data_IF_158751225004
#
_entry.id   IF_158751225004
#
_cell.length_a   1.000
_cell.length_b   1.000
_cell.length_c   1.000
_cell.angle_alpha   90.00
_cell.angle_beta   90.00
_cell.angle_gamma   90.00
#
_symmetry.space_group_name_H-M   'P 1'
#
loop_
_entity.id
_entity.type
_entity.pdbx_description
1 polymer ?
#
# COMPACT_ATOMS: atom_id res chain seq x y z
N UNK A 1 -17.99 9.77 -23.94
CA UNK A 1 -16.66 10.16 -23.36
C UNK A 1 -16.00 8.90 -22.70
N UNK A 2 -14.94 7.90 -23.40
CA UNK A 2 -14.48 6.89 -22.73
C UNK A 2 -13.17 7.87 -21.74
N UNK A 3 -13.23 8.00 -20.12
CA UNK A 3 -12.31 8.34 -19.33
C UNK A 3 -11.40 7.30 -19.26
N UNK A 4 -10.06 7.82 -19.79
CA UNK A 4 -9.00 7.06 -19.36
C UNK A 4 -8.05 6.89 -18.33
N UNK A 5 -8.89 6.39 -17.27
CA UNK A 5 -8.77 6.53 -15.90
C UNK A 5 -7.29 5.42 -15.67
N UNK A 6 -6.33 5.94 -15.37
CA UNK A 6 -4.79 5.94 -15.26
C UNK A 6 -4.72 6.12 -13.26
N UNK A 7 -4.05 4.62 -12.91
CA UNK A 7 -4.00 4.81 -11.65
C UNK A 7 -2.30 5.15 -11.45
N UNK A 8 -2.19 6.19 -10.98
CA UNK A 8 -0.40 6.98 -10.33
C UNK A 8 -0.17 6.10 -9.10
N UNK A 9 0.41 4.73 -10.01
CA UNK A 9 1.10 3.87 -8.85
C UNK A 9 1.94 4.34 -7.91
N UNK A 10 3.09 5.02 -8.43
CA UNK A 10 3.95 5.78 -8.02
C UNK A 10 3.29 6.73 -6.56
N UNK A 11 2.54 7.51 -7.11
CA UNK A 11 2.43 8.54 -5.72
C UNK A 11 1.66 7.98 -4.83
N UNK A 12 0.59 6.87 -5.55
CA UNK A 12 -0.01 5.73 -4.18
C UNK A 12 0.50 5.52 -3.30
N UNK A 13 1.79 4.55 -3.55
CA UNK A 13 2.93 3.87 -3.25
C UNK A 13 3.56 5.23 -1.78
N UNK A 14 4.11 6.22 -2.76
CA UNK A 14 4.50 7.01 -1.84
C UNK A 14 3.87 7.83 -0.55
N UNK A 15 2.64 7.87 -0.92
CA UNK A 15 1.58 8.65 0.18
C UNK A 15 1.46 7.58 1.09
N UNK A 16 1.04 5.91 0.91
CA UNK A 16 1.13 4.86 1.33
C UNK A 16 2.74 4.69 2.42
N UNK A 17 4.05 4.99 2.01
CA UNK A 17 4.75 5.00 3.17
C UNK A 17 4.64 6.47 3.81
N UNK A 18 4.27 7.92 3.31
CA UNK A 18 3.98 9.02 4.13
C UNK A 18 3.34 8.51 5.47
N UNK A 19 1.89 8.09 5.06
CA UNK A 19 1.47 7.99 5.81
C UNK A 19 1.91 6.63 7.27
N UNK A 20 2.31 5.78 6.41
CA UNK A 20 3.00 4.66 7.45
C UNK A 20 4.08 5.56 8.62
N UNK A 21 5.04 6.24 7.94
CA UNK A 21 6.13 6.64 8.90
C UNK A 21 5.39 7.95 9.99
N UNK A 22 4.20 8.73 9.36
CA UNK A 22 3.76 9.30 10.38
C UNK A 22 2.42 8.51 11.36
N UNK A 23 2.23 7.81 11.51
CA UNK A 23 1.97 6.90 12.37
C UNK A 23 2.88 5.76 13.28
N UNK A 24 4.18 5.86 12.95
CA UNK A 24 5.00 5.63 13.11
C UNK A 24 5.53 4.01 13.28
N UNK A 25 4.56 3.43 12.28
CA UNK A 25 4.14 1.65 12.65
C UNK A 25 5.75 1.50 11.29
N UNK A 26 6.24 0.49 12.17
CA UNK A 26 7.25 -0.63 11.04
C UNK A 26 6.49 -0.98 9.89
N UNK A 27 6.93 -1.12 8.78
CA UNK A 27 7.05 -3.04 7.68
C UNK A 27 6.11 -3.78 8.70
N UNK A 28 7.50 -4.39 9.61
CA UNK A 28 6.42 -5.58 10.50
C UNK A 28 5.57 -5.09 10.95
N UNK A 29 5.23 -4.20 11.81
CA UNK A 29 3.70 -3.88 12.23
C UNK A 29 2.98 -4.21 11.15
N UNK A 30 3.07 -3.38 10.21
CA UNK A 30 2.30 -3.18 9.50
C UNK A 30 1.86 -4.33 8.72
N UNK A 31 2.58 -5.09 8.27
CA UNK A 31 2.34 -6.76 7.56
C UNK A 31 1.39 -7.71 9.11
N UNK A 32 1.61 -7.47 10.34
CA UNK A 32 1.44 -7.98 10.95
C UNK A 32 -0.68 -7.45 10.93
N UNK A 33 -0.49 -6.30 11.17
CA UNK A 33 -1.92 -5.71 10.72
C UNK A 33 -2.86 -6.17 9.64
N UNK A 34 -2.06 -5.93 8.83
CA UNK A 34 -2.49 -6.37 7.43
C UNK A 34 -2.41 -7.98 7.05
N UNK A 35 -2.43 -8.58 8.23
CA UNK A 35 -2.08 -9.79 7.69
C UNK A 35 -1.52 -10.32 6.43
N UNK A 36 -0.34 -9.66 6.32
CA UNK A 36 0.51 -10.65 4.82
C UNK A 36 1.97 -10.53 5.44
N UNK A 37 2.62 -10.73 4.68
CA UNK A 37 4.41 -11.13 4.48
C UNK A 37 4.92 -9.77 4.64
N UNK A 38 6.23 -9.72 5.90
CA UNK A 38 6.87 -8.59 5.31
C UNK A 38 7.52 -7.75 3.97
N UNK A 39 8.12 -9.09 2.92
CA UNK A 39 8.69 -8.83 2.33
C UNK A 39 7.51 -8.70 1.38
N UNK A 40 6.03 -8.43 1.50
CA UNK A 40 5.54 -8.07 0.49
C UNK A 40 5.33 -6.58 0.94
N UNK A 41 5.44 -6.13 2.09
CA UNK A 41 5.24 -4.61 2.28
C UNK A 41 6.49 -4.14 1.58
N UNK A 42 7.27 -4.32 1.73
CA UNK A 42 9.03 -4.50 1.32
C UNK A 42 8.94 -4.20 -0.31
N UNK A 43 8.48 -4.92 -1.26
CA UNK A 43 7.90 -5.24 -2.56
C UNK A 43 6.91 -4.12 -2.85
N UNK A 44 6.35 -3.91 -2.01
CA UNK A 44 5.30 -2.95 -2.28
C UNK A 44 5.30 -1.13 -2.08
N UNK A 45 6.60 -0.66 -0.83
CA UNK A 45 7.08 -0.23 -1.11
C UNK A 45 7.84 0.57 -1.95
N UNK A 46 8.83 -0.45 -2.68
CA UNK A 46 9.73 -0.53 -3.71
C UNK A 46 8.74 -0.15 -5.11
N UNK A 47 7.82 -0.01 -4.88
CA UNK A 47 6.92 0.10 -5.86
C UNK A 47 6.84 -0.88 -7.09
N UNK A 48 6.50 -2.31 -6.46
CA UNK A 48 6.75 -3.30 -7.57
C UNK A 48 5.42 -3.58 -7.61
N UNK A 49 5.02 -3.62 -9.14
CA UNK A 49 3.69 -4.24 -9.51
C UNK A 49 3.75 -5.88 -9.35
N UNK A 50 4.48 -6.81 -9.27
CA UNK A 50 4.40 -7.93 -9.32
C UNK A 50 3.86 -8.15 -8.23
N UNK A 51 3.21 -7.46 -6.85
CA UNK A 51 2.34 -8.23 -5.94
C UNK A 51 0.89 -8.33 -6.08
N UNK A 52 -0.13 -8.85 -5.67
CA UNK A 52 -0.96 -9.47 -5.32
C UNK A 52 -1.98 -7.90 -5.48
N UNK A 53 -2.90 -7.59 -5.69
CA UNK A 53 -3.93 -6.33 -5.68
C UNK A 53 -4.43 -6.55 -4.38
N UNK A 54 -4.88 -7.56 -3.92
CA UNK A 54 -5.60 -7.85 -2.73
C UNK A 54 -4.57 -7.64 -1.36
N UNK A 55 -3.28 -7.90 -1.45
CA UNK A 55 -2.48 -7.24 -0.66
C UNK A 55 -1.97 -6.00 -0.74
N UNK A 56 -2.20 -5.32 -1.79
CA UNK A 56 -2.23 -3.92 -2.29
C UNK A 56 -3.18 -3.20 -1.15
N UNK A 57 -4.65 -3.91 -1.74
CA UNK A 57 -5.50 -3.13 -0.92
C UNK A 57 -5.57 -2.98 0.31
N UNK A 58 -5.05 -4.30 1.29
CA UNK A 58 -5.33 -4.76 2.49
C UNK A 58 -3.83 -3.75 2.92
N UNK A 59 -3.00 -3.17 2.39
CA UNK A 59 -2.22 -2.26 2.96
C UNK A 59 -2.90 -0.73 3.14
N UNK A 60 -3.18 -0.27 1.78
CA UNK A 60 -4.12 0.75 1.80
C UNK A 60 -4.80 1.04 2.58
N UNK A 61 -5.91 0.29 3.06
CA UNK A 61 -7.09 0.11 3.76
C UNK A 61 -6.31 0.47 5.71
N UNK A 62 -5.76 -0.39 5.96
CA UNK A 62 -4.74 -0.32 7.27
C UNK A 62 -4.11 1.07 7.21
N UNK A 63 -3.86 1.70 6.30
CA UNK A 63 -3.56 2.86 6.02
C UNK A 63 -4.36 4.20 5.90
N UNK A 64 -5.51 3.65 6.13
CA UNK A 64 -6.65 4.55 6.22
C UNK A 64 -6.57 5.41 4.73
N UNK A 65 -6.28 4.79 3.22
CA UNK A 65 -6.38 5.08 1.97
C UNK A 65 -7.52 4.54 1.10
N UNK A 66 -8.40 4.09 1.48
CA UNK A 66 -9.40 2.95 0.96
C UNK A 66 -10.23 3.98 1.50
N UNK A 67 -11.87 3.85 0.96
CA UNK A 67 -12.72 4.59 1.67
C UNK A 67 -13.54 3.46 1.97
N UNK A 68 -14.72 3.64 3.11
CA UNK A 68 -14.95 2.48 4.05
C UNK A 68 -16.57 2.42 3.44
#
# INVERSE_FOLDING_TARGET
MERNIRLNWHQLVEEAIKRRKEQKISQRRLAAIAGISQPTISRFEQRRKDIQLSSAIKILDVLGLIEK
#
